data_IF_069009988065
#
_entry.id   IF_069009988065
#
_cell.length_a   1.000
_cell.length_b   1.000
_cell.length_c   1.000
_cell.angle_alpha   90.00
_cell.angle_beta   90.00
_cell.angle_gamma   90.00
#
_symmetry.space_group_name_H-M   'P 1'
#
loop_
_entity.id
_entity.type
_entity.pdbx_description
1 polymer ?
#
# COMPACT_ATOMS: atom_id res chain seq x y z
N UNK A 1 -34.61 -13.63 -4.45
CA UNK A 1 -34.11 -12.88 -2.88
C UNK A 1 -32.51 -13.15 -3.31
N UNK A 2 -31.84 -11.69 -3.37
CA UNK A 2 -30.45 -11.62 -3.25
C UNK A 2 -29.80 -12.17 -2.45
N UNK A 3 -28.78 -13.27 -2.78
CA UNK A 3 -28.09 -13.61 -1.64
C UNK A 3 -27.28 -12.50 -1.20
N UNK A 4 -27.27 -12.64 0.81
CA UNK A 4 -26.52 -11.90 1.50
C UNK A 4 -24.85 -12.18 1.14
N UNK A 5 -24.29 -13.31 0.77
CA UNK A 5 -23.24 -13.75 0.76
C UNK A 5 -23.03 -14.38 -0.65
N UNK A 6 -21.60 -14.69 -1.12
CA UNK A 6 -21.11 -15.44 -2.43
C UNK A 6 -19.98 -16.35 -2.03
N UNK A 7 -20.02 -17.26 -1.99
CA UNK A 7 -19.06 -18.43 -1.63
C UNK A 7 -19.00 -19.69 -2.74
N UNK A 8 -17.22 -19.71 -2.82
CA UNK A 8 -16.78 -20.51 -4.07
C UNK A 8 -15.59 -21.41 -3.34
N UNK A 9 -16.64 -23.10 -2.52
CA UNK A 9 -15.59 -23.31 -1.27
C UNK A 9 -14.76 -24.30 -2.21
N UNK A 10 -14.94 -24.83 -3.69
CA UNK A 10 -14.16 -25.53 -4.46
C UNK A 10 -13.15 -24.61 -5.96
N UNK A 11 -13.63 -23.17 -5.41
CA UNK A 11 -12.28 -22.93 -6.66
C UNK A 11 -11.39 -22.58 -6.18
N UNK A 12 -10.09 -23.09 -7.03
CA UNK A 12 -8.63 -22.96 -6.59
C UNK A 12 -8.52 -22.31 -7.45
N UNK A 13 -8.28 -22.40 -8.47
CA UNK A 13 -7.67 -21.30 -9.33
C UNK A 13 -8.80 -20.10 -10.09
N UNK A 14 -8.37 -19.06 -10.70
CA UNK A 14 -8.95 -18.03 -11.65
C UNK A 14 -8.19 -17.71 -12.89
N UNK A 15 -8.39 -18.07 -14.39
CA UNK A 15 -7.37 -18.30 -15.15
C UNK A 15 -7.20 -16.90 -16.00
N UNK A 16 -8.46 -15.58 -15.89
CA UNK A 16 -9.09 -14.70 -15.82
C UNK A 16 -9.01 -13.41 -14.71
N UNK A 17 -9.63 -12.96 -14.41
CA UNK A 17 -9.87 -11.63 -13.83
C UNK A 17 -10.78 -12.03 -12.85
N UNK A 18 -11.09 -11.78 -10.99
CA UNK A 18 -12.56 -11.95 -10.34
C UNK A 18 -12.73 -10.43 -10.27
N UNK A 19 -14.50 -9.61 -10.16
CA UNK A 19 -14.56 -8.94 -10.05
C UNK A 19 -15.87 -9.61 -9.46
N UNK A 20 -15.92 -8.81 -7.96
CA UNK A 20 -17.33 -8.58 -7.39
C UNK A 20 -17.54 -6.91 -7.18
N UNK A 21 -18.84 -6.59 -8.39
CA UNK A 21 -18.82 -4.92 -7.92
C UNK A 21 -20.38 -4.80 -7.97
N UNK A 22 -20.79 -4.05 -7.34
CA UNK A 22 -22.21 -3.24 -7.09
C UNK A 22 -23.09 -4.37 -6.67
N UNK A 23 -23.13 -5.16 -5.62
CA UNK A 23 -23.81 -5.88 -4.77
C UNK A 23 -24.73 -5.36 -3.48
N UNK A 24 -25.47 -4.72 -3.56
CA UNK A 24 -25.83 -3.43 -2.22
C UNK A 24 -26.28 -4.63 -1.42
N UNK A 25 -26.65 -5.87 -1.51
CA UNK A 25 -26.69 -6.73 -0.07
C UNK A 25 -25.81 -7.60 -0.09
N UNK A 26 -24.56 -7.75 -0.68
CA UNK A 26 -23.41 -8.62 -0.42
C UNK A 26 -22.92 -8.36 0.98
N UNK A 27 -23.27 -9.15 1.86
CA UNK A 27 -22.59 -9.09 3.57
C UNK A 27 -21.26 -9.92 3.43
N UNK A 28 -20.92 -11.20 2.48
CA UNK A 28 -19.77 -11.45 2.91
C UNK A 28 -19.34 -12.15 1.85
N UNK A 29 -18.17 -12.78 1.56
CA UNK A 29 -17.41 -13.41 0.68
C UNK A 29 -16.50 -14.41 0.96
N UNK A 30 -16.25 -15.62 0.48
CA UNK A 30 -15.50 -16.97 1.04
C UNK A 30 -15.19 -17.52 -0.24
N UNK A 31 -13.88 -17.42 -0.24
CA UNK A 31 -13.13 -18.31 -1.55
C UNK A 31 -12.20 -19.21 -0.61
N UNK A 32 -12.14 -20.10 0.39
CA UNK A 32 -10.86 -20.81 1.21
C UNK A 32 -9.95 -21.36 0.23
N UNK A 33 -10.36 -22.19 -1.03
CA UNK A 33 -9.16 -22.46 -1.45
C UNK A 33 -8.82 -22.07 -2.78
N UNK A 34 -9.27 -20.64 -2.95
CA UNK A 34 -8.61 -19.69 -4.27
C UNK A 34 -7.29 -19.66 -3.72
N UNK A 35 -6.19 -19.99 -4.68
CA UNK A 35 -5.11 -19.71 -4.49
C UNK A 35 -4.21 -18.92 -5.35
N UNK A 36 -4.84 -18.87 -6.73
CA UNK A 36 -4.25 -17.60 -7.94
C UNK A 36 -5.11 -17.09 -8.47
N UNK A 37 -5.02 -15.66 -9.27
CA UNK A 37 -5.95 -15.03 -10.03
C UNK A 37 -4.88 -14.72 -11.20
N UNK A 38 -5.09 -15.38 -12.07
CA UNK A 38 -3.71 -15.10 -13.15
C UNK A 38 -4.31 -13.19 -13.82
N UNK A 39 -5.86 -12.44 -13.85
CA UNK A 39 -5.52 -11.29 -14.12
C UNK A 39 -6.11 -10.84 -12.77
N UNK A 40 -6.86 -9.52 -12.70
CA UNK A 40 -7.07 -9.08 -11.65
C UNK A 40 -8.00 -9.39 -10.91
N UNK A 41 -7.91 -8.74 -9.40
CA UNK A 41 -9.02 -8.81 -8.24
C UNK A 41 -9.84 -8.00 -8.24
N UNK A 42 -11.08 -7.67 -8.32
CA UNK A 42 -11.81 -6.29 -7.75
C UNK A 42 -12.97 -6.55 -6.76
N UNK A 43 -13.14 -6.23 -6.03
CA UNK A 43 -13.86 -5.82 -5.11
C UNK A 43 -14.38 -4.39 -4.52
N UNK A 44 -15.38 -4.18 -5.79
CA UNK A 44 -15.75 -2.57 -5.37
C UNK A 44 -17.79 -1.81 -5.26
N UNK A 45 -17.72 -1.27 -4.80
CA UNK A 45 -19.15 -1.06 -4.85
C UNK A 45 -20.10 -2.04 -3.53
N UNK A 46 -19.25 -2.73 -3.06
CA UNK A 46 -20.43 -3.62 -2.20
C UNK A 46 -20.60 -2.96 -0.70
N UNK A 47 -21.50 -1.74 -0.54
CA UNK A 47 -21.48 -0.93 0.87
C UNK A 47 -22.29 -1.98 1.66
N UNK A 48 -23.05 -2.94 1.79
CA UNK A 48 -23.22 -3.97 2.92
C UNK A 48 -22.13 -5.07 3.23
N UNK A 49 -21.00 -5.23 2.72
CA UNK A 49 -19.55 -6.17 3.19
C UNK A 49 -19.19 -5.66 4.03
N UNK A 50 -19.31 -6.50 5.02
CA UNK A 50 -18.99 -6.32 6.69
C UNK A 50 -19.79 -6.19 7.39
N UNK A 51 -20.92 -5.39 6.94
CA UNK A 51 -22.02 -4.96 7.62
C UNK A 51 -22.86 -5.89 9.06
N UNK A 52 -22.52 -7.57 8.70
CA UNK A 52 -22.98 -8.39 8.97
C UNK A 52 -22.74 -8.83 10.49
N UNK A 53 -23.26 -8.29 11.42
CA UNK A 53 -23.48 -8.54 12.85
C UNK A 53 -24.69 -9.49 12.94
N UNK A 54 -24.36 -10.90 13.43
CA UNK A 54 -25.37 -11.72 14.16
C UNK A 54 -25.33 -10.91 15.78
N UNK A 55 -26.08 -10.56 16.32
CA UNK A 55 -26.13 -10.26 17.93
C UNK A 55 -24.93 -11.42 18.63
N UNK A 56 -24.00 -10.42 18.87
CA UNK A 56 -23.06 -10.80 19.50
C UNK A 56 -21.50 -10.42 19.49
N UNK A 57 -20.82 -10.03 20.69
CA UNK A 57 -19.48 -9.15 20.17
C UNK A 57 -18.44 -9.47 20.25
N UNK A 58 -18.73 -10.25 18.83
CA UNK A 58 -17.49 -10.66 18.08
C UNK A 58 -17.01 -9.40 17.12
N UNK A 59 -15.90 -8.71 18.33
CA UNK A 59 -14.99 -7.81 17.19
C UNK A 59 -14.50 -8.41 15.68
N UNK A 60 -14.31 -9.43 15.12
CA UNK A 60 -13.46 -10.13 14.25
C UNK A 60 -14.29 -11.01 13.23
N UNK A 61 -15.31 -10.54 13.36
CA UNK A 61 -16.14 -10.94 11.59
C UNK A 61 -15.24 -10.63 10.51
N UNK A 62 -14.61 -11.71 10.07
CA UNK A 62 -14.23 -12.31 8.32
C UNK A 62 -15.04 -12.13 7.29
N UNK A 63 -15.60 -10.79 6.88
CA UNK A 63 -16.39 -10.60 5.65
C UNK A 63 -15.88 -10.56 4.35
N UNK A 64 -14.17 -10.58 4.13
CA UNK A 64 -13.23 -11.56 3.09
C UNK A 64 -12.73 -12.02 3.40
N UNK A 65 -13.01 -13.39 3.00
CA UNK A 65 -12.32 -15.06 3.64
C UNK A 65 -11.53 -15.62 2.51
N UNK A 66 -9.93 -14.78 2.16
CA UNK A 66 -9.10 -15.65 1.10
C UNK A 66 -8.13 -16.42 1.76
N UNK A 67 -8.11 -16.80 2.47
CA UNK A 67 -7.48 -17.74 3.51
C UNK A 67 -6.05 -18.13 2.82
N UNK A 68 -6.15 -19.03 1.43
CA UNK A 68 -5.15 -19.40 0.79
C UNK A 68 -4.59 -19.09 -0.76
N UNK A 69 -5.17 -17.85 -0.69
CA UNK A 69 -4.91 -17.23 -1.93
C UNK A 69 -3.08 -16.11 -1.45
N UNK A 70 -2.93 -16.67 -2.53
CA UNK A 70 -0.72 -16.55 -2.62
C UNK A 70 -0.45 -15.75 -3.78
N UNK A 71 -1.33 -15.58 -5.05
CA UNK A 71 -1.18 -14.84 -6.55
C UNK A 71 -2.24 -13.94 -6.57
N UNK A 72 -1.95 -12.88 -7.05
CA UNK A 72 -2.82 -12.26 -8.19
C UNK A 72 -1.86 -11.40 -9.50
N UNK A 73 -1.91 -12.09 -10.56
CA UNK A 73 -1.48 -11.37 -11.74
C UNK A 73 -1.61 -10.28 -11.78
N UNK A 74 -2.54 -9.79 -11.81
CA UNK A 74 -3.40 -8.64 -12.32
C UNK A 74 -3.09 -7.56 -11.11
N UNK A 75 -4.15 -6.75 -11.04
CA UNK A 75 -4.35 -5.46 -10.21
C UNK A 75 -5.23 -6.23 -8.69
N UNK A 76 -4.81 -5.47 -7.28
CA UNK A 76 -5.89 -6.06 -6.86
C UNK A 76 -6.21 -4.26 -6.31
N UNK A 77 -7.93 -4.68 -6.31
CA UNK A 77 -8.55 -3.55 -5.93
C UNK A 77 -9.60 -3.64 -5.14
N UNK A 78 -9.54 -2.86 -3.83
CA UNK A 78 -10.80 -2.88 -3.08
C UNK A 78 -11.46 -1.80 -2.86
N UNK A 79 -12.21 -1.36 -3.12
CA UNK A 79 -12.72 0.26 -3.45
C UNK A 79 -14.32 0.37 -3.09
N UNK A 80 -14.86 1.24 -2.45
CA UNK A 80 -16.07 1.59 -1.78
C UNK A 80 -17.07 0.54 -1.02
N UNK A 81 -16.33 -0.10 -0.59
CA UNK A 81 -16.72 -1.42 0.56
C UNK A 81 -16.91 -0.49 1.80
N UNK A 82 -18.05 0.28 2.12
CA UNK A 82 -18.26 1.64 2.99
C UNK A 82 -18.36 0.93 4.51
N UNK A 83 -18.97 -0.44 4.51
CA UNK A 83 -18.57 -1.43 6.09
C UNK A 83 -17.77 -2.21 6.27
N UNK A 84 -16.54 -2.47 5.26
CA UNK A 84 -16.02 -3.58 5.39
C UNK A 84 -14.47 -2.71 6.85
N UNK A 85 -14.63 -3.71 7.49
CA UNK A 85 -13.42 -3.21 8.94
C UNK A 85 -12.42 -3.55 8.71
N UNK A 86 -12.16 -4.61 8.25
CA UNK A 86 -10.73 -4.98 7.83
C UNK A 86 -10.52 -6.05 6.86
N UNK A 87 -9.44 -6.14 6.30
CA UNK A 87 -8.72 -6.99 5.47
C UNK A 87 -7.14 -7.61 5.46
N UNK A 88 -7.45 -8.93 5.40
CA UNK A 88 -6.55 -9.90 5.84
C UNK A 88 -5.98 -10.60 4.94
N UNK A 89 -4.76 -10.93 4.17
CA UNK A 89 -4.41 -11.68 3.26
C UNK A 89 -3.26 -12.28 3.61
N UNK A 90 -3.20 -13.15 4.50
CA UNK A 90 -1.71 -13.74 5.28
C UNK A 90 -0.94 -14.43 4.22
N UNK A 91 -1.68 -14.86 3.34
CA UNK A 91 -0.80 -15.56 2.53
C UNK A 91 -0.52 -15.19 1.03
N UNK A 92 -1.07 -14.01 0.70
CA UNK A 92 -0.89 -13.11 -0.96
C UNK A 92 0.75 -12.85 -0.48
N UNK A 93 1.36 -13.58 -1.73
CA UNK A 93 2.54 -12.85 -1.60
C UNK A 93 3.35 -12.12 -2.83
N UNK A 94 1.97 -12.06 -3.87
CA UNK A 94 2.67 -10.89 -5.14
C UNK A 94 1.41 -10.50 -5.65
N UNK A 95 1.21 -9.37 -6.12
CA UNK A 95 0.36 -8.50 -7.33
C UNK A 95 1.06 -8.12 -8.08
N UNK A 96 0.90 -8.87 -9.62
CA UNK A 96 1.39 -8.55 -11.08
C UNK A 96 1.51 -6.88 -11.08
N UNK A 97 0.69 -6.40 -10.78
CA UNK A 97 0.17 -5.07 -11.36
C UNK A 97 0.29 -4.09 -9.90
N UNK A 98 -0.81 -3.09 -9.60
CA UNK A 98 -1.10 -2.49 -8.51
C UNK A 98 -2.16 -2.81 -7.50
N UNK A 99 -1.53 -2.49 -6.21
CA UNK A 99 -3.22 -2.52 -5.06
C UNK A 99 -3.24 -1.35 -4.70
N UNK A 100 -4.76 -1.37 -4.56
CA UNK A 100 -5.37 0.03 -4.78
C UNK A 100 -6.43 0.13 -3.58
N UNK A 101 -6.26 0.00 -2.26
CA UNK A 101 -7.47 -0.04 -1.35
C UNK A 101 -7.85 1.48 -1.16
N UNK A 102 -9.24 1.66 -1.79
CA UNK A 102 -9.41 3.32 -1.77
C UNK A 102 -11.01 3.16 -0.91
N UNK A 103 -11.58 4.52 -0.34
CA UNK A 103 -12.42 4.45 -0.02
C UNK A 103 -13.67 3.74 0.79
N UNK A 104 -12.85 2.57 1.64
CA UNK A 104 -13.39 1.69 2.52
C UNK A 104 -13.10 1.90 3.75
N UNK A 105 -14.61 2.96 4.24
CA UNK A 105 -13.87 4.45 4.96
C UNK A 105 -14.66 3.37 6.65
N UNK A 106 -14.83 2.57 7.00
CA UNK A 106 -15.30 1.91 8.40
C UNK A 106 -13.59 0.81 8.46
N UNK A 107 -13.01 1.17 7.26
CA UNK A 107 -11.72 0.15 7.19
C UNK A 107 -10.75 0.44 8.71
N UNK A 108 -10.43 -0.39 9.51
CA UNK A 108 -9.50 -0.19 10.60
C UNK A 108 -8.00 -1.03 10.57
N UNK A 109 -7.83 -2.02 10.14
CA UNK A 109 -6.91 -2.58 9.53
C UNK A 109 -6.49 -3.35 8.64
N UNK A 110 -5.08 -3.51 7.63
CA UNK A 110 -5.07 -4.14 6.83
C UNK A 110 -3.74 -4.87 6.98
N UNK A 111 -3.68 -6.10 6.63
CA UNK A 111 -2.85 -7.30 7.20
C UNK A 111 -2.47 -8.10 5.75
N UNK A 112 -1.46 -7.46 5.24
CA UNK A 112 -0.61 -8.69 4.54
C UNK A 112 0.63 -9.44 4.54
N UNK A 113 0.56 -10.40 5.59
CA UNK A 113 2.22 -9.98 6.44
C UNK A 113 3.05 -11.42 5.26
N UNK A 114 2.67 -11.31 4.30
CA UNK A 114 3.60 -12.33 3.26
C UNK A 114 3.51 -11.75 1.65
N UNK A 115 2.96 -10.20 1.76
CA UNK A 115 3.13 -9.82 0.29
C UNK A 115 4.51 -9.13 0.15
N UNK A 116 5.24 -9.73 -0.34
CA UNK A 116 6.11 -9.49 -1.00
C UNK A 116 6.79 -8.45 -2.26
N UNK A 117 6.02 -8.41 -3.39
CA UNK A 117 6.22 -7.58 -4.36
C UNK A 117 5.27 -7.22 -4.72
N UNK A 118 4.67 -5.86 -5.04
CA UNK A 118 3.69 -5.27 -6.17
C UNK A 118 4.47 -4.56 -7.37
N UNK A 119 3.64 -5.41 -8.67
CA UNK A 119 4.21 -4.62 -9.53
C UNK A 119 4.94 -5.28 -11.08
N UNK A 120 5.58 -6.32 -10.16
CA UNK A 120 6.51 -7.53 -10.99
C UNK A 120 6.06 -7.71 -12.68
N UNK A 121 4.90 -7.22 -12.82
CA UNK A 121 4.36 -8.05 -14.04
C UNK A 121 3.90 -6.53 -15.04
N UNK A 122 4.37 -5.36 -14.40
CA UNK A 122 4.41 -3.95 -15.43
C UNK A 122 5.76 -4.14 -16.65
N UNK A 123 5.09 -3.92 -17.58
CA UNK A 123 6.18 -4.02 -18.89
C UNK A 123 6.60 -2.57 -19.31
N UNK A 124 5.95 -1.69 -19.16
CA UNK A 124 5.54 -0.19 -19.71
C UNK A 124 4.74 0.35 -18.68
N UNK A 125 5.72 1.76 -18.33
CA UNK A 125 5.57 2.78 -17.45
C UNK A 125 4.09 3.31 -17.47
N UNK A 126 3.34 2.87 -18.62
CA UNK A 126 1.96 3.59 -18.62
C UNK A 126 0.62 2.94 -17.63
N UNK A 127 -0.08 3.87 -16.95
CA UNK A 127 -1.20 3.65 -16.55
C UNK A 127 -0.92 3.01 -15.00
N UNK A 128 -0.44 3.78 -14.29
CA UNK A 128 0.05 3.47 -12.50
C UNK A 128 0.14 2.17 -12.01
N UNK A 129 0.90 1.19 -13.28
CA UNK A 129 1.43 -0.02 -13.11
C UNK A 129 2.23 0.25 -11.86
N UNK A 130 2.44 -0.72 -10.85
CA UNK A 130 3.21 -1.12 -10.03
C UNK A 130 2.82 -0.25 -8.52
N UNK A 131 1.98 0.64 -8.61
CA UNK A 131 1.65 1.57 -7.07
C UNK A 131 0.63 0.52 -6.39
N UNK A 132 1.18 1.18 -4.98
CA UNK A 132 0.77 0.68 -4.16
C UNK A 132 -0.25 2.05 -3.36
N UNK A 133 -1.42 2.09 -4.13
CA UNK A 133 -2.48 3.04 -3.13
C UNK A 133 -3.59 2.75 -2.13
N UNK A 134 -3.23 3.17 -0.91
CA UNK A 134 -4.17 3.06 0.51
C UNK A 134 -4.45 4.77 0.64
N UNK A 135 -5.76 5.05 -0.14
CA UNK A 135 -6.49 6.13 0.16
C UNK A 135 -7.97 6.40 0.67
N UNK A 136 -8.24 7.19 1.16
CA UNK A 136 -9.72 7.55 1.94
C UNK A 136 -10.07 6.07 3.07
N UNK A 137 -9.44 5.59 3.49
CA UNK A 137 -9.75 4.66 4.50
C UNK A 137 -9.82 5.92 5.82
N UNK A 138 -10.62 6.77 6.32
CA UNK A 138 -10.49 7.11 7.29
C UNK A 138 -10.49 6.71 8.52
N UNK A 139 -10.89 5.60 9.00
CA UNK A 139 -11.08 4.78 9.89
C UNK A 139 -9.44 3.78 10.16
N UNK A 140 -8.82 4.02 8.88
CA UNK A 140 -7.65 2.83 8.90
C UNK A 140 -6.67 3.44 10.41
N UNK A 141 -6.03 2.25 10.93
CA UNK A 141 -5.27 2.96 11.96
C UNK A 141 -3.96 1.90 11.82
N UNK A 142 -3.95 0.57 11.02
CA UNK A 142 -3.15 0.26 10.68
C UNK A 142 -2.53 -0.39 9.47
N UNK A 143 -1.75 -0.38 8.87
CA UNK A 143 -0.98 -1.02 7.65
C UNK A 143 0.17 -2.07 8.11
N UNK A 144 0.23 -3.26 7.82
CA UNK A 144 1.12 -4.27 8.49
C UNK A 144 1.48 -5.11 7.36
N UNK A 145 2.48 -4.54 6.53
CA UNK A 145 3.23 -5.54 4.86
C UNK A 145 4.58 -5.92 5.24
N UNK A 146 5.37 -6.20 6.50
CA UNK A 146 6.05 -6.68 7.05
C UNK A 146 7.15 -7.21 5.78
N UNK A 147 6.45 -8.00 5.21
CA UNK A 147 7.52 -8.40 4.07
C UNK A 147 7.25 -8.15 2.91
N UNK A 148 7.09 -6.92 2.87
CA UNK A 148 6.71 -5.95 1.01
C UNK A 148 8.20 -5.46 1.01
N UNK A 149 8.83 -5.87 -0.11
CA UNK A 149 10.42 -5.41 -0.28
C UNK A 149 10.88 -4.69 -1.33
N UNK A 150 9.88 -5.44 -2.30
CA UNK A 150 9.40 -4.50 -3.76
C UNK A 150 8.51 -4.30 -3.96
N UNK A 151 8.53 -2.89 -4.83
CA UNK A 151 7.50 -2.36 -4.95
C UNK A 151 7.64 -0.95 -6.50
N UNK A 152 6.93 -1.14 -7.21
CA UNK A 152 7.92 -0.55 -8.91
C UNK A 152 7.73 0.76 -8.94
N UNK A 153 6.58 1.02 -8.86
CA UNK A 153 6.53 2.36 -8.92
C UNK A 153 6.03 3.21 -8.00
N UNK A 154 4.60 3.87 -7.47
CA UNK A 154 4.72 5.02 -6.57
C UNK A 154 4.22 4.33 -5.07
N UNK A 155 4.17 4.81 -4.00
CA UNK A 155 3.52 4.49 -2.95
C UNK A 155 3.19 5.79 -2.19
N UNK A 156 1.41 5.35 -2.34
CA UNK A 156 0.55 6.13 -2.47
C UNK A 156 -0.30 5.93 -0.75
N UNK A 157 0.07 7.01 0.23
CA UNK A 157 -0.84 6.54 1.95
C UNK A 157 -1.44 8.33 1.94
N UNK A 158 -2.54 8.30 0.94
CA UNK A 158 -3.52 9.23 1.72
C UNK A 158 -4.72 9.20 2.25
N UNK A 159 -5.40 10.41 2.57
CA UNK A 159 -6.68 10.72 3.48
C UNK A 159 -6.76 9.84 4.61
N UNK A 160 -6.43 9.24 5.17
CA UNK A 160 -6.37 7.84 5.95
C UNK A 160 -6.39 8.95 7.42
N UNK A 161 -7.41 9.45 8.09
CA UNK A 161 -6.87 10.21 8.84
C UNK A 161 -6.42 9.66 10.08
N UNK A 162 -6.84 8.62 10.42
CA UNK A 162 -6.51 7.95 11.68
C UNK A 162 -5.38 6.97 11.57
N UNK A 163 -4.56 6.85 10.57
CA UNK A 163 -3.68 5.99 10.35
C UNK A 163 -2.26 6.47 11.07
N UNK A 164 -2.19 5.61 12.24
CA UNK A 164 -0.81 5.94 13.27
C UNK A 164 -0.05 4.60 12.64
N UNK A 165 -0.10 3.63 12.29
CA UNK A 165 1.20 2.41 12.38
C UNK A 165 1.01 1.99 10.59
N UNK A 166 2.31 1.87 9.86
CA UNK A 166 2.63 1.79 8.57
C UNK A 166 3.73 1.14 8.44
N UNK A 167 3.65 -0.31 8.54
CA UNK A 167 4.57 -1.32 9.01
C UNK A 167 5.25 -2.00 7.28
N UNK A 168 6.19 -1.69 6.87
CA UNK A 168 6.42 -2.13 5.33
C UNK A 168 7.81 -2.14 5.51
N UNK A 169 8.86 -3.13 4.31
CA UNK A 169 10.37 -2.72 4.21
C UNK A 169 10.40 -2.75 2.63
N UNK A 170 9.66 -1.99 1.98
CA UNK A 170 10.21 -1.35 0.80
C UNK A 170 11.40 -0.45 0.85
N UNK A 171 12.23 -1.38 -0.36
CA UNK A 171 13.53 -0.76 -0.52
C UNK A 171 13.69 0.30 -1.68
N UNK A 172 12.69 0.76 -2.79
CA UNK A 172 12.52 1.76 -3.61
C UNK A 172 11.43 1.75 -3.83
N UNK A 173 11.16 3.27 -4.20
CA UNK A 173 9.84 3.68 -4.92
C UNK A 173 10.33 4.51 -5.94
N UNK A 174 9.71 4.99 -6.79
CA UNK A 174 9.67 5.89 -7.62
C UNK A 174 8.80 7.43 -7.41
N UNK A 175 7.91 7.09 -7.03
CA UNK A 175 7.12 8.42 -5.70
C UNK A 175 6.95 8.02 -4.62
N UNK A 176 7.01 8.70 -3.53
CA UNK A 176 6.61 8.73 -2.17
C UNK A 176 5.96 9.97 -1.68
N UNK A 177 4.49 9.68 -1.49
CA UNK A 177 3.28 10.73 -1.47
C UNK A 177 3.18 9.84 -0.07
N UNK A 178 2.31 10.73 0.52
CA UNK A 178 2.00 10.76 2.12
C UNK A 178 1.23 12.22 2.55
N UNK A 179 -0.19 12.14 2.54
CA UNK A 179 -1.00 13.51 2.55
C UNK A 179 -2.21 13.16 3.25
N UNK A 180 -2.53 14.09 4.10
CA UNK A 180 -4.12 14.34 4.71
C UNK A 180 -4.02 12.82 5.76
N UNK A 181 -2.86 12.24 6.21
CA UNK A 181 -2.76 11.31 7.53
C UNK A 181 -2.55 11.60 8.76
N UNK A 182 -3.61 12.28 9.36
CA UNK A 182 -3.59 13.41 10.50
C UNK A 182 -2.92 12.87 11.52
N UNK A 183 -2.83 12.06 11.88
CA UNK A 183 -2.50 10.81 13.19
C UNK A 183 -1.30 10.10 12.38
N UNK A 184 -0.95 10.06 11.55
CA UNK A 184 0.46 9.55 10.72
C UNK A 184 1.56 10.43 11.54
N UNK A 185 2.52 10.62 12.15
CA UNK A 185 3.66 11.09 12.30
C UNK A 185 5.11 10.85 12.13
N UNK A 186 5.18 12.39 10.89
CA UNK A 186 6.02 11.32 10.04
C UNK A 186 7.30 11.42 10.16
N UNK A 187 7.94 12.17 11.04
CA UNK A 187 9.35 11.78 11.52
C UNK A 187 9.40 10.37 12.28
N UNK A 188 8.72 9.90 12.81
CA UNK A 188 8.38 8.68 13.62
C UNK A 188 8.51 7.65 12.61
N UNK A 189 7.36 7.63 11.29
CA UNK A 189 7.07 6.40 10.44
C UNK A 189 7.80 6.91 9.17
N UNK A 190 7.67 7.98 8.65
CA UNK A 190 7.83 7.75 6.96
C UNK A 190 9.78 8.70 6.91
N UNK A 191 10.52 9.21 7.68
CA UNK A 191 11.85 9.32 7.82
C UNK A 191 12.40 8.28 7.99
N UNK A 192 12.27 6.92 8.65
CA UNK A 192 13.04 5.83 8.78
C UNK A 192 12.51 5.21 7.32
N UNK A 193 11.86 5.19 6.43
CA UNK A 193 11.39 4.54 5.29
C UNK A 193 12.27 5.08 4.55
N UNK A 194 11.95 6.49 4.14
CA UNK A 194 13.22 7.36 3.29
C UNK A 194 14.70 7.24 3.62
N UNK A 195 15.23 7.13 4.89
CA UNK A 195 16.38 7.14 5.21
C UNK A 195 16.98 5.96 4.68
N UNK A 196 15.95 4.58 4.90
CA UNK A 196 17.02 3.24 4.37
C UNK A 196 16.99 3.34 2.78
N UNK A 197 15.97 3.99 1.86
CA UNK A 197 16.01 3.92 0.51
C UNK A 197 17.15 5.29 0.35
N UNK A 198 17.47 5.77 0.71
CA UNK A 198 18.77 6.64 0.56
C UNK A 198 19.82 5.86 0.72
N UNK A 199 19.93 5.37 2.36
CA UNK A 199 21.13 4.43 2.27
C UNK A 199 21.45 3.02 1.52
N UNK A 200 20.32 2.96 0.73
CA UNK A 200 20.32 1.90 -0.40
C UNK A 200 20.44 2.22 -1.79
N UNK A 201 21.12 3.86 -1.99
CA UNK A 201 21.15 4.63 -3.04
C UNK A 201 20.23 4.80 -3.58
N UNK A 202 18.87 4.44 -3.35
CA UNK A 202 17.71 4.51 -4.14
C UNK A 202 16.44 5.33 -3.74
N UNK A 203 16.80 6.52 -3.34
CA UNK A 203 15.87 7.16 -3.04
C UNK A 203 14.50 7.71 -3.86
N UNK A 204 13.60 7.82 -3.67
CA UNK A 204 12.35 8.20 -4.59
C UNK A 204 12.64 9.65 -5.46
N UNK A 205 12.66 9.85 -6.91
CA UNK A 205 12.49 10.64 -7.79
C UNK A 205 11.56 11.86 -7.36
N UNK A 206 10.28 11.46 -6.46
CA UNK A 206 9.26 12.27 -6.02
C UNK A 206 9.22 12.00 -4.87
N UNK A 207 8.86 13.25 -3.66
CA UNK A 207 8.93 12.83 -2.35
C UNK A 207 7.59 13.98 -2.07
N UNK A 208 6.84 13.68 -1.81
CA UNK A 208 5.61 14.65 -1.49
C UNK A 208 4.81 14.30 0.15
N UNK A 209 5.11 14.96 1.19
CA UNK A 209 4.59 14.56 2.34
C UNK A 209 3.94 16.02 2.93
N UNK A 210 2.77 16.20 2.68
CA UNK A 210 1.77 17.36 3.41
C UNK A 210 0.66 16.62 4.24
N UNK A 211 0.21 17.75 4.97
CA UNK A 211 -1.03 17.58 5.69
C UNK A 211 -1.53 16.42 6.76
N UNK A 212 -0.26 15.82 7.12
CA UNK A 212 -0.26 15.05 8.22
C UNK A 212 -0.22 15.06 9.25
N UNK A 213 0.17 14.36 10.33
CA UNK A 213 0.23 15.08 12.17
C UNK A 213 1.08 16.54 12.24
N UNK A 214 0.11 17.10 12.97
CA UNK A 214 0.40 18.38 13.24
C UNK A 214 1.17 18.65 14.80
N UNK A 215 1.06 16.99 15.67
CA UNK A 215 1.51 17.18 16.73
C UNK A 215 3.42 17.54 17.12
N UNK A 216 4.09 18.01 17.65
CA UNK A 216 4.97 18.61 18.19
C UNK A 216 5.93 17.46 17.48
N UNK A 217 7.11 17.42 17.19
CA UNK A 217 8.37 17.12 17.09
C UNK A 217 7.83 15.63 16.02
N UNK A 218 6.65 15.81 15.23
CA UNK A 218 6.07 14.35 14.03
C UNK A 218 6.30 15.35 12.50
N UNK A 219 6.80 16.70 12.66
CA UNK A 219 7.09 17.04 11.23
C UNK A 219 8.38 16.11 10.78
N UNK A 220 7.99 15.74 9.26
CA UNK A 220 9.29 15.19 8.73
C UNK A 220 10.34 16.10 8.43
N UNK A 221 11.92 15.82 8.21
CA UNK A 221 12.89 16.25 7.75
C UNK A 221 13.00 16.37 6.22
N UNK A 222 11.75 15.85 5.55
CA UNK A 222 11.82 15.57 3.65
C UNK A 222 10.92 16.57 3.28
N UNK A 223 10.25 17.43 3.73
CA UNK A 223 8.69 17.84 3.02
C UNK A 223 8.73 18.05 1.87
N UNK A 224 8.19 17.29 0.84
CA UNK A 224 8.14 17.73 -0.74
C UNK A 224 9.13 18.29 -1.42
N UNK A 225 10.35 17.72 -1.04
CA UNK A 225 11.53 17.40 -1.36
C UNK A 225 12.02 16.35 -2.25
N UNK A 226 13.38 16.70 -3.05
CA UNK A 226 14.35 15.67 -3.74
C UNK A 226 15.37 15.73 -3.14
N UNK A 227 15.94 14.32 -3.14
CA UNK A 227 17.13 13.75 -3.18
C UNK A 227 18.53 14.39 -2.55
N UNK A 228 18.41 15.69 -2.83
CA UNK A 228 19.51 16.55 -2.46
C UNK A 228 19.20 17.78 -1.02
N UNK A 229 17.84 17.93 -0.90
CA UNK A 229 16.98 18.44 0.25
C UNK A 229 16.99 18.04 1.28
N UNK A 230 16.54 17.10 1.49
CA UNK A 230 15.90 16.23 2.78
C UNK A 230 16.93 16.27 3.54
N UNK A 231 16.99 16.36 4.75
CA UNK A 231 17.79 17.09 6.16
C UNK A 231 18.12 15.48 6.71
N UNK A 232 17.62 14.18 6.62
CA UNK A 232 17.43 13.19 7.12
C UNK A 232 19.11 12.34 6.55
N UNK A 233 19.41 12.75 5.79
CA UNK A 233 21.26 12.47 5.38
C UNK A 233 21.89 12.34 5.95
N UNK A 234 22.42 13.87 7.12
CA UNK A 234 23.06 14.40 7.50
C UNK A 234 23.63 13.43 8.87
N UNK A 235 23.11 12.18 9.00
CA UNK A 235 22.88 12.05 10.41
C UNK A 235 23.80 10.99 9.97
N UNK A 236 24.84 10.12 9.39
CA UNK A 236 26.17 10.08 9.34
C UNK A 236 26.92 10.00 7.96
N UNK A 237 27.99 10.60 7.91
CA UNK A 237 29.61 10.94 7.20
C UNK A 237 29.67 10.00 6.09
N UNK A 238 30.18 10.28 4.87
CA UNK A 238 30.90 9.37 4.44
C UNK A 238 30.75 8.73 2.96
N UNK A 239 29.54 9.27 1.94
CA UNK A 239 30.13 9.38 0.69
C UNK A 239 30.89 10.16 -0.03
N UNK A 240 32.58 10.13 -0.28
CA UNK A 240 33.40 11.22 -0.84
C UNK A 240 32.55 10.59 -1.98
N UNK A 241 32.40 11.58 -2.83
CA UNK A 241 31.99 11.54 -4.19
C UNK A 241 33.53 11.89 -5.03
N UNK A 242 34.34 10.50 -5.04
CA UNK A 242 35.48 10.66 -6.15
C UNK A 242 34.97 11.29 -7.37
N UNK A 243 36.27 12.31 -7.90
CA UNK A 243 35.91 11.92 -9.24
C UNK A 243 34.86 12.54 -10.49
N UNK A 244 34.81 13.68 -11.02
CA UNK A 244 35.66 14.56 -11.92
C UNK A 244 35.60 15.63 -11.91
N UNK A 245 35.52 16.74 -11.26
CA UNK A 245 35.79 18.01 -11.84
C UNK A 245 36.87 18.51 -12.43
N UNK A 246 36.81 18.37 -14.08
CA UNK A 246 37.29 19.23 -15.00
C UNK A 246 37.82 20.22 -14.42
N UNK A 247 38.92 20.80 -14.47
CA UNK A 247 39.88 21.94 -14.17
C UNK A 247 39.59 22.63 -15.01
N UNK A 248 39.72 23.88 -15.68
CA UNK A 248 40.41 24.74 -17.05
C UNK A 248 41.53 25.41 -17.09
N UNK A 249 42.45 25.42 -17.45
CA UNK A 249 43.88 25.75 -18.27
C UNK A 249 44.68 26.49 -16.95
N UNK A 250 45.93 26.09 -17.48
CA UNK A 250 46.63 27.52 -17.73
C UNK A 250 48.10 26.97 -18.20
N UNK A 251 48.78 27.78 -19.83
CA UNK A 251 49.85 27.49 -20.20
C UNK A 251 50.74 28.58 -19.50
N UNK A 252 51.72 28.23 -20.33
CA UNK A 252 53.37 29.20 -20.20
C UNK A 252 54.18 28.32 -19.12
N UNK A 253 55.37 27.75 -19.45
CA UNK A 253 56.44 28.50 -20.18
C UNK A 253 57.25 27.22 -21.07
#
# INVERSE_FOLDING_TARGET
>A
MKASWLSFPALETVGGSVEIAENAKLSALWMPSLTAVDGSFAITRNPQLGASQPAGDAEHVISVDLPALQRIGGDFTLEFNTQLKSLTLYKLREVGRGLGIVSNTAMWQIVMTSLGSVGLACRNHDDFCGDLSIQNNGRLVGVFLPALATLQYDFRVSGNSALVTLQERIQSVSGFYAQDNKSLCERKTLDPILSRMWKLGRFPDKVSIQRNSTQEGCATRCPNESAGVCQIFEDKTSHRSSTEARQPGDGVL
#
